data_IF_085635691728
#
_entry.id   IF_085635691728
#
_cell.length_a   1.000
_cell.length_b   1.000
_cell.length_c   1.000
_cell.angle_alpha   90.00
_cell.angle_beta   90.00
_cell.angle_gamma   90.00
#
_symmetry.space_group_name_H-M   'P 1'
#
loop_
_entity.id
_entity.type
_entity.pdbx_description
1 polymer ?
#
# COMPACT_ATOMS: atom_id res chain seq x y z
N UNK A 1 -1.66 -40.55 -57.59
CA UNK A 1 -0.77 -40.28 -58.61
C UNK A 1 -1.88 -38.89 -58.72
N UNK A 2 -1.18 -37.62 -58.66
CA UNK A 2 -1.94 -36.45 -58.21
C UNK A 2 -1.36 -35.87 -57.66
N UNK A 3 -0.01 -35.00 -57.61
CA UNK A 3 0.57 -33.49 -58.30
C UNK A 3 -0.33 -32.99 -57.64
N UNK A 4 0.51 -31.94 -55.48
CA UNK A 4 1.23 -30.82 -56.32
C UNK A 4 0.22 -29.39 -56.05
N UNK A 5 0.49 -28.86 -55.09
CA UNK A 5 0.07 -27.95 -54.57
C UNK A 5 0.57 -26.85 -53.32
N UNK A 6 1.66 -26.82 -53.58
CA UNK A 6 2.65 -25.99 -52.04
C UNK A 6 2.05 -24.42 -52.33
N UNK A 7 1.41 -23.80 -51.64
CA UNK A 7 1.25 -22.53 -51.49
C UNK A 7 1.92 -21.76 -50.55
N UNK A 8 2.62 -21.27 -50.95
CA UNK A 8 3.55 -20.31 -50.28
C UNK A 8 3.24 -19.29 -49.77
N UNK A 9 3.26 -19.08 -48.35
CA UNK A 9 2.41 -18.33 -48.01
C UNK A 9 3.77 -17.23 -47.52
N UNK A 10 3.85 -15.93 -48.28
CA UNK A 10 5.27 -15.14 -47.88
C UNK A 10 5.01 -14.23 -46.56
N UNK A 11 6.40 -14.29 -46.01
CA UNK A 11 6.33 -13.79 -44.82
C UNK A 11 6.16 -12.46 -44.67
N UNK A 12 5.29 -11.37 -43.94
CA UNK A 12 5.17 -10.09 -43.73
C UNK A 12 5.76 -9.95 -42.47
N UNK A 13 7.07 -9.91 -42.01
CA UNK A 13 8.04 -9.62 -40.37
C UNK A 13 7.45 -8.29 -40.82
N UNK A 14 6.56 -7.92 -40.13
CA UNK A 14 6.13 -6.47 -39.54
C UNK A 14 7.26 -6.39 -38.20
N UNK A 15 7.84 -5.62 -38.52
CA UNK A 15 9.09 -4.84 -37.66
C UNK A 15 8.20 -4.11 -36.30
N UNK A 16 7.96 -5.15 -35.62
CA UNK A 16 7.33 -4.03 -34.10
C UNK A 16 8.54 -3.59 -33.20
N UNK A 17 9.00 -2.60 -34.06
CA UNK A 17 9.30 -1.37 -33.38
C UNK A 17 8.71 -1.07 -32.07
N UNK A 18 9.07 -1.52 -31.01
CA UNK A 18 9.26 -0.69 -29.80
C UNK A 18 9.46 -1.94 -28.39
N UNK A 19 10.79 -2.31 -28.23
CA UNK A 19 11.15 -2.50 -27.27
C UNK A 19 11.47 -1.36 -26.29
N UNK A 20 9.73 -0.98 -25.40
CA UNK A 20 10.05 -0.29 -24.32
C UNK A 20 10.72 -1.36 -23.02
N UNK A 21 12.31 -0.82 -23.69
CA UNK A 21 12.65 -0.64 -22.09
C UNK A 21 12.57 0.24 -21.03
N UNK A 22 11.43 -0.59 -20.45
CA UNK A 22 10.87 0.23 -18.96
C UNK A 22 12.41 0.09 -18.41
N UNK A 23 13.32 1.09 -18.47
CA UNK A 23 14.26 1.60 -17.01
C UNK A 23 13.18 1.80 -16.28
N UNK A 24 13.17 0.82 -15.30
CA UNK A 24 12.83 0.94 -13.97
C UNK A 24 14.34 1.52 -13.64
N UNK A 25 14.08 2.77 -13.83
CA UNK A 25 15.01 3.42 -12.31
C UNK A 25 13.80 3.41 -11.50
N UNK A 26 14.89 2.59 -10.54
CA UNK A 26 14.33 3.20 -9.61
C UNK A 26 15.11 4.57 -9.03
N UNK A 27 13.92 5.27 -9.39
CA UNK A 27 14.17 6.48 -8.69
C UNK A 27 14.41 6.22 -7.68
N UNK A 28 15.59 6.38 -6.66
CA UNK A 28 15.48 6.79 -5.66
C UNK A 28 14.86 8.19 -5.42
N UNK A 29 13.76 7.93 -4.94
CA UNK A 29 12.31 8.99 -4.92
C UNK A 29 12.49 8.72 -3.41
N UNK A 30 13.12 9.97 -3.10
CA UNK A 30 13.29 11.11 -2.12
C UNK A 30 12.51 9.97 -0.83
N UNK A 31 13.19 10.10 0.67
CA UNK A 31 13.47 9.90 1.55
C UNK A 31 12.33 10.12 2.26
N UNK A 32 11.01 11.04 1.88
CA UNK A 32 9.84 11.52 2.22
C UNK A 32 8.56 10.65 2.43
N UNK A 33 8.98 9.32 2.34
CA UNK A 33 8.13 8.11 3.13
C UNK A 33 8.42 8.05 4.98
N UNK A 34 7.63 8.92 5.68
CA UNK A 34 7.72 8.61 6.81
C UNK A 34 8.81 8.19 7.64
N UNK A 35 10.14 8.61 7.91
CA UNK A 35 11.33 8.23 8.56
C UNK A 35 10.59 8.02 9.97
N UNK A 36 10.21 6.73 11.05
CA UNK A 36 10.17 6.62 11.84
C UNK A 36 10.79 6.95 12.82
N UNK A 37 10.52 7.87 13.70
CA UNK A 37 11.83 8.06 14.85
C UNK A 37 11.77 7.43 16.02
N UNK A 38 12.63 7.93 17.16
CA UNK A 38 12.40 6.62 18.09
C UNK A 38 12.08 7.28 18.99
N UNK A 39 10.88 6.14 19.94
CA UNK A 39 9.52 6.50 20.61
C UNK A 39 8.51 6.38 19.84
N UNK A 40 8.12 6.27 18.06
CA UNK A 40 6.81 6.22 17.39
C UNK A 40 6.40 4.64 17.86
N UNK A 41 5.20 4.89 17.99
CA UNK A 41 4.14 3.78 17.93
C UNK A 41 4.17 3.26 16.39
N UNK A 42 4.44 2.16 16.02
CA UNK A 42 4.23 1.26 14.72
C UNK A 42 3.35 0.38 15.43
N UNK A 43 2.42 -0.08 13.74
CA UNK A 43 1.92 -1.17 13.94
C UNK A 43 3.27 -2.28 12.78
N UNK A 44 3.12 -3.72 13.22
CA UNK A 44 4.50 -4.64 12.36
C UNK A 44 3.29 -5.74 11.97
N UNK A 45 3.87 -6.17 10.84
CA UNK A 45 3.18 -7.24 10.04
C UNK A 45 4.34 -8.55 10.25
N UNK A 46 3.97 -9.25 11.44
CA UNK A 46 5.15 -10.51 11.56
C UNK A 46 4.82 -11.45 10.27
N UNK A 47 5.60 -11.42 9.58
CA UNK A 47 5.48 -12.02 8.29
C UNK A 47 6.00 -14.20 8.78
N UNK A 48 6.39 -13.74 9.89
CA UNK A 48 6.87 -15.26 10.44
C UNK A 48 5.53 -15.74 11.48
N UNK A 49 4.67 -15.14 11.90
CA UNK A 49 3.95 -15.23 12.79
C UNK A 49 2.69 -15.48 12.31
N UNK A 50 2.07 -17.00 12.69
CA UNK A 50 1.21 -17.74 12.78
C UNK A 50 -0.40 -16.96 13.44
N UNK A 51 -1.23 -16.25 12.58
CA UNK A 51 -1.62 -16.11 11.43
C UNK A 51 -0.88 -15.11 10.59
N UNK A 52 -0.64 -15.45 9.32
CA UNK A 52 -0.06 -14.48 8.66
C UNK A 52 -1.28 -12.99 8.27
N UNK A 53 -0.44 -11.72 8.61
CA UNK A 53 -1.19 -10.94 7.72
C UNK A 53 -2.02 -9.99 9.36
N UNK A 54 -1.37 -10.65 10.68
CA UNK A 54 -1.69 -9.96 11.91
C UNK A 54 -0.64 -8.61 12.26
N UNK A 55 -0.99 -7.67 12.25
CA UNK A 55 -0.54 -6.45 12.48
C UNK A 55 -0.31 -6.06 14.27
N UNK A 56 0.52 -6.00 14.31
CA UNK A 56 1.02 -5.64 16.18
C UNK A 56 1.55 -4.75 16.57
N UNK A 57 1.01 -4.30 17.42
CA UNK A 57 1.39 -3.21 17.93
C UNK A 57 3.37 -2.78 18.36
N UNK A 58 3.72 -2.35 18.29
CA UNK A 58 5.39 -2.31 18.99
C UNK A 58 5.82 -0.50 19.14
N UNK A 59 6.70 -0.03 19.30
CA UNK A 59 7.28 1.20 19.47
C UNK A 59 8.88 1.02 18.84
N UNK A 60 8.96 2.41 18.28
CA UNK A 60 10.55 2.02 17.51
C UNK A 60 11.55 2.49 17.92
N UNK A 61 12.65 1.54 18.29
CA UNK A 61 13.45 1.83 19.27
C UNK A 61 15.02 2.84 18.90
N UNK A 62 14.55 2.62 17.05
CA UNK A 62 15.46 3.58 16.22
C UNK A 62 15.63 2.90 14.85
N UNK A 63 16.76 3.76 14.19
CA UNK A 63 16.96 3.08 13.15
C UNK A 63 17.73 1.77 13.24
N UNK A 64 17.75 0.60 12.35
CA UNK A 64 18.44 -0.80 12.63
C UNK A 64 19.97 -0.84 12.03
N UNK A 65 20.51 -1.52 12.03
CA UNK A 65 22.03 -1.42 11.30
C UNK A 65 22.35 -1.75 9.85
N UNK A 66 20.78 -2.11 9.20
CA UNK A 66 21.07 -1.58 7.49
C UNK A 66 19.96 -1.05 7.22
N UNK A 67 20.37 0.01 6.05
CA UNK A 67 19.89 1.01 5.50
C UNK A 67 18.15 0.10 5.20
N UNK A 68 17.34 1.37 5.64
CA UNK A 68 15.90 0.92 5.51
C UNK A 68 15.30 -0.18 6.63
N UNK A 69 16.18 -0.04 7.66
CA UNK A 69 15.54 -0.62 8.40
C UNK A 69 15.45 -0.25 10.01
N UNK A 70 14.59 -0.75 11.14
CA UNK A 70 14.20 -0.06 12.00
C UNK A 70 14.51 -1.47 13.18
N UNK A 71 15.03 -0.89 14.62
CA UNK A 71 14.82 -1.71 15.72
C UNK A 71 13.97 -1.60 16.44
N UNK A 72 12.82 -2.45 16.90
CA UNK A 72 11.20 -2.17 17.10
C UNK A 72 11.07 -3.13 18.15
N UNK A 73 10.47 -3.18 19.21
CA UNK A 73 9.85 -3.77 20.52
C UNK A 73 8.44 -3.87 20.56
N UNK A 74 8.00 -4.99 20.48
CA UNK A 74 6.82 -5.78 20.67
C UNK A 74 6.23 -5.51 22.05
N UNK A 75 5.74 -5.55 22.84
CA UNK A 75 5.78 -5.80 24.33
C UNK A 75 4.98 -6.90 24.43
N UNK A 76 4.08 -7.29 23.52
CA UNK A 76 2.99 -8.47 23.74
C UNK A 76 4.15 -9.72 23.64
N UNK A 77 5.16 -9.71 23.13
CA UNK A 77 6.51 -11.03 23.29
C UNK A 77 7.07 -11.06 24.11
N UNK A 78 7.51 -12.41 24.78
CA UNK A 78 8.50 -12.67 25.86
C UNK A 78 9.79 -11.46 25.74
N UNK A 79 9.89 -11.47 27.18
CA UNK A 79 11.03 -10.97 27.53
C UNK A 79 12.44 -11.12 26.71
N UNK A 80 12.49 -12.44 26.21
CA UNK A 80 13.67 -12.55 24.86
C UNK A 80 13.20 -12.83 23.90
N UNK A 81 12.08 -12.14 23.07
CA UNK A 81 11.65 -11.46 21.88
C UNK A 81 11.08 -10.65 21.68
N UNK A 82 10.71 -9.27 22.89
CA UNK A 82 10.31 -8.43 22.67
C UNK A 82 10.92 -6.94 21.56
N UNK A 83 12.25 -7.37 21.60
CA UNK A 83 12.88 -6.71 20.53
C UNK A 83 13.75 -7.41 19.28
N UNK A 84 12.89 -6.87 18.15
CA UNK A 84 13.16 -7.01 16.73
C UNK A 84 14.48 -6.33 16.16
N UNK A 85 15.75 -6.66 15.71
CA UNK A 85 16.73 -5.51 15.27
C UNK A 85 15.93 -6.29 13.81
N UNK A 86 16.35 -4.95 12.93
CA UNK A 86 16.41 -4.74 11.70
C UNK A 86 15.17 -4.89 10.90
N UNK A 87 13.93 -4.63 11.12
CA UNK A 87 12.86 -4.49 10.81
C UNK A 87 12.84 -3.54 9.59
N UNK A 88 12.38 -4.02 8.63
CA UNK A 88 12.12 -3.34 7.12
C UNK A 88 11.61 -2.80 6.96
N UNK A 89 11.62 -1.33 6.63
CA UNK A 89 10.35 -0.14 6.94
C UNK A 89 8.47 -0.52 6.03
N UNK A 90 9.35 -1.46 5.28
CA UNK A 90 7.62 -2.17 4.59
C UNK A 90 6.86 -2.52 5.63
N UNK A 91 7.69 -3.57 6.33
CA UNK A 91 7.18 -4.49 7.59
C UNK A 91 6.27 -3.22 8.55
N UNK A 92 6.51 -1.82 8.88
CA UNK A 92 6.34 -1.21 9.37
C UNK A 92 5.37 -0.37 8.99
N UNK A 93 3.77 0.63 9.89
CA UNK A 93 3.22 1.63 9.46
C UNK A 93 3.09 2.52 10.64
N UNK A 94 2.35 3.51 10.26
CA UNK A 94 1.90 4.68 11.33
C UNK A 94 0.91 3.08 12.27
N UNK A 95 0.81 4.34 13.14
CA UNK A 95 0.04 3.97 14.24
C UNK A 95 -2.01 3.76 13.78
N UNK A 96 -2.17 2.59 13.22
CA UNK A 96 -3.66 3.25 13.18
C UNK A 96 -4.17 4.13 13.80
N UNK A 97 -4.75 5.61 13.43
CA UNK A 97 -5.15 6.50 13.78
C UNK A 97 -6.07 6.68 14.60
N UNK A 98 -6.41 7.83 15.75
CA UNK A 98 -7.85 7.75 16.33
C UNK A 98 -8.92 6.98 15.06
N UNK A 99 -9.48 6.11 15.65
CA UNK A 99 -11.04 5.70 14.42
C UNK A 99 -12.05 6.26 14.14
N UNK A 100 -12.07 6.25 12.72
CA UNK A 100 -13.01 6.80 12.24
C UNK A 100 -14.33 6.71 12.27
N UNK A 101 -14.83 7.18 12.82
CA UNK A 101 -16.34 7.18 12.51
C UNK A 101 -17.56 7.28 11.87
N UNK A 102 -18.25 6.55 11.47
CA UNK A 102 -19.63 6.13 10.09
C UNK A 102 -19.88 7.74 10.07
N UNK A 103 -19.73 8.18 8.90
CA UNK A 103 -20.37 9.38 8.84
C UNK A 103 -19.42 10.66 8.42
N UNK A 104 -18.29 10.16 9.28
CA UNK A 104 -17.16 11.18 9.49
C UNK A 104 -16.98 12.05 8.08
N UNK A 105 -16.34 13.15 7.95
CA UNK A 105 -15.83 13.87 6.60
C UNK A 105 -14.40 13.73 6.77
N UNK A 106 -13.64 12.87 5.53
CA UNK A 106 -12.62 12.68 5.21
C UNK A 106 -12.39 13.30 3.97
N UNK A 107 -10.87 12.94 3.31
CA UNK A 107 -10.48 12.75 1.95
C UNK A 107 -9.78 11.59 1.62
N UNK A 108 -10.01 10.90 0.53
CA UNK A 108 -9.25 10.55 0.04
C UNK A 108 -8.39 10.27 -1.33
N UNK A 109 -7.02 9.51 -0.60
CA UNK A 109 -5.97 10.14 -2.34
C UNK A 109 -6.44 9.19 -3.03
N UNK A 110 -6.52 9.42 -4.30
CA UNK A 110 -6.62 9.07 -5.92
C UNK A 110 -5.71 9.10 -6.51
N UNK A 111 -4.86 7.42 -5.95
CA UNK A 111 -3.59 6.54 -6.57
C UNK A 111 -3.49 7.11 -8.73
N UNK A 112 -4.30 6.46 -9.34
CA UNK A 112 -4.59 6.23 -10.75
C UNK A 112 -5.81 6.98 -11.84
N UNK A 113 -5.90 8.41 -11.49
CA UNK A 113 -7.13 8.99 -12.08
C UNK A 113 -6.04 9.81 -13.03
N UNK A 114 -6.84 11.12 -13.72
CA UNK A 114 -6.90 12.07 -14.43
C UNK A 114 -6.84 13.36 -12.97
N UNK A 115 -5.59 13.04 -12.69
CA UNK A 115 -5.75 13.63 -10.96
C UNK A 115 -4.92 13.64 -9.86
N UNK A 116 -3.93 12.19 -10.45
CA UNK A 116 -3.03 11.44 -9.63
C UNK A 116 -2.45 12.67 -8.52
N UNK A 117 -2.63 11.53 -6.93
CA UNK A 117 -1.92 12.50 -6.40
C UNK A 117 -3.40 13.30 -5.64
N UNK A 118 -4.15 13.73 -5.99
CA UNK A 118 -5.87 14.68 -5.42
C UNK A 118 -6.22 13.97 -4.51
N UNK A 119 -6.67 14.60 -3.48
CA UNK A 119 -7.43 14.70 -2.40
C UNK A 119 -8.96 14.79 -2.70
N UNK A 120 -10.09 13.49 -2.69
CA UNK A 120 -11.31 13.78 -3.06
C UNK A 120 -11.58 13.87 -1.65
N UNK A 121 -12.84 14.64 -1.19
CA UNK A 121 -13.48 14.70 -0.42
C UNK A 121 -14.40 13.49 -0.43
N UNK A 122 -14.86 12.87 0.64
CA UNK A 122 -15.81 11.87 0.94
C UNK A 122 -16.27 11.67 2.07
N UNK A 123 -17.28 10.70 3.04
CA UNK A 123 -17.48 10.13 4.29
C UNK A 123 -17.06 8.49 4.30
N UNK A 124 -16.40 8.40 5.52
CA UNK A 124 -16.88 7.18 6.50
C UNK A 124 -17.88 6.61 6.09
N UNK A 125 -18.13 5.17 5.55
CA UNK A 125 -19.12 4.63 5.35
C UNK A 125 -19.69 3.46 6.75
N UNK A 126 -18.47 3.15 7.07
CA UNK A 126 -18.66 1.66 7.77
C UNK A 126 -16.85 1.21 7.76
N UNK A 127 -17.00 0.70 8.86
CA UNK A 127 -15.64 -0.08 9.04
C UNK A 127 -15.21 -0.86 8.13
N UNK A 128 -14.22 -1.42 7.62
CA UNK A 128 -13.77 -1.92 6.34
C UNK A 128 -13.79 -3.70 6.55
N UNK A 129 -13.53 -4.89 5.69
CA UNK A 129 -12.99 -6.13 6.54
C UNK A 129 -11.76 -6.13 6.58
N UNK A 130 -10.95 -5.20 6.28
CA UNK A 130 -9.26 -5.80 7.25
C UNK A 130 -9.13 -4.67 8.26
N UNK A 131 -8.09 -5.21 9.18
CA UNK A 131 -8.03 -4.02 10.17
C UNK A 131 -6.63 -2.55 9.57
N UNK A 132 -7.53 -1.71 9.53
CA UNK A 132 -7.05 0.18 9.03
C UNK A 132 -7.45 -0.05 8.05
N UNK A 133 -8.78 -0.57 7.62
CA UNK A 133 -9.35 -0.28 6.13
C UNK A 133 -10.60 -0.03 6.34
N UNK A 134 -11.51 1.63 5.87
CA UNK A 134 -12.99 1.53 5.83
C UNK A 134 -13.10 1.87 4.45
N UNK A 135 -14.86 1.24 4.49
CA UNK A 135 -15.30 1.81 3.62
C UNK A 135 -15.82 3.43 3.40
N UNK A 136 -16.02 3.60 2.08
CA UNK A 136 -16.22 5.35 1.97
C UNK A 136 -17.29 5.77 0.62
N UNK A 137 -17.96 6.35 0.88
CA UNK A 137 -18.73 6.83 0.30
C UNK A 137 -18.12 8.38 -0.32
N UNK A 138 -17.95 8.03 -1.70
CA UNK A 138 -17.35 9.35 -2.79
C UNK A 138 -18.92 10.18 -3.14
N UNK A 139 -19.00 11.16 -3.17
CA UNK A 139 -19.84 12.24 -3.85
C UNK A 139 -19.82 12.06 -5.13
N UNK A 140 -20.82 11.40 -5.91
CA UNK A 140 -20.18 10.93 -7.49
C UNK A 140 -21.54 11.85 -7.90
N UNK A 141 -21.55 13.24 -8.11
CA UNK A 141 -22.52 14.14 -9.09
C UNK A 141 -24.30 13.87 -9.07
N UNK A 142 -24.88 13.83 -10.01
CA UNK A 142 -26.32 13.78 -10.08
C UNK A 142 -26.69 12.32 -9.56
N UNK A 143 -26.22 11.26 -10.37
CA UNK A 143 -26.70 10.01 -10.43
C UNK A 143 -26.01 8.61 -8.90
N UNK A 144 -25.48 9.35 -8.09
CA UNK A 144 -25.61 8.88 -6.56
C UNK A 144 -24.16 8.70 -5.75
N UNK A 145 -23.69 8.28 -5.09
CA UNK A 145 -22.81 7.66 -4.25
C UNK A 145 -22.23 6.40 -5.03
N UNK A 146 -20.71 6.98 -5.33
CA UNK A 146 -19.71 5.48 -5.82
C UNK A 146 -19.11 5.12 -3.92
N UNK A 147 -19.34 3.97 -3.82
CA UNK A 147 -18.89 3.19 -2.55
C UNK A 147 -17.22 2.70 -3.25
N UNK A 148 -16.25 2.98 -2.28
CA UNK A 148 -14.84 2.84 -2.31
C UNK A 148 -15.32 1.30 -1.35
N UNK A 149 -14.40 -0.26 -1.12
CA UNK A 149 -14.11 -0.68 -0.25
C UNK A 149 -12.73 -1.02 0.19
N UNK A 150 -12.81 -0.97 1.19
CA UNK A 150 -11.44 -1.53 2.13
C UNK A 150 -9.97 -0.58 1.60
N UNK A 151 -10.80 0.85 1.82
CA UNK A 151 -10.04 1.99 1.46
C UNK A 151 -8.91 1.80 3.07
N UNK A 152 -7.57 1.61 3.24
CA UNK A 152 -6.77 1.81 4.18
C UNK A 152 -6.65 3.27 4.72
N UNK A 153 -6.70 3.25 5.87
CA UNK A 153 -6.30 4.74 6.44
C UNK A 153 -5.26 5.79 6.51
N UNK A 154 -3.97 5.29 5.86
CA UNK A 154 -2.98 5.91 5.19
C UNK A 154 -3.41 6.31 3.99
N UNK A 155 -4.41 6.02 3.08
CA UNK A 155 -5.07 6.78 2.28
C UNK A 155 -6.61 7.69 2.13
N UNK A 156 -6.72 8.41 3.65
CA UNK A 156 -7.57 8.59 4.37
C UNK A 156 -6.87 9.70 5.05
N UNK A 157 -7.62 10.60 5.32
CA UNK A 157 -7.69 12.05 6.06
C UNK A 157 -8.60 13.31 6.43
N UNK A 158 -8.51 13.46 7.96
CA UNK A 158 -9.68 14.43 7.82
C UNK A 158 -9.15 15.42 7.37
N UNK A 159 -10.88 15.84 7.05
CA UNK A 159 -11.05 17.44 6.00
C UNK A 159 -10.81 18.46 6.68
#
# INVERSE_FOLDING_TARGET
EGEEGEEQEEEEEGEAQSAFHVHLGVSSSSEEGLAFQRGDRAELNVLRCEPEGVWTEGEVLGGGDEPGTYNVRIAANGAEHQEMPNMPAEALRGPAGEPLEAGAAVAVKVSKCLGGGSWVPCRIADVGSAPGTYNVELPDGEDGHQELRDVHVQSLRRA
#
